data_IF_789497528060
#
_entry.id   IF_789497528060
#
_cell.length_a   1.000
_cell.length_b   1.000
_cell.length_c   1.000
_cell.angle_alpha   90.00
_cell.angle_beta   90.00
_cell.angle_gamma   90.00
#
_symmetry.space_group_name_H-M   'P 1'
#
loop_
_entity.id
_entity.type
_entity.pdbx_description
1 polymer ?
#
# COMPACT_ATOMS: atom_id res chain seq x y z
N UNK A 1 18.80 7.48 -9.53
CA UNK A 1 17.77 8.46 -8.71
C UNK A 1 16.65 7.41 -8.53
N UNK A 2 16.98 6.79 -6.91
CA UNK A 2 16.44 6.16 -6.30
C UNK A 2 14.33 5.64 -7.09
N UNK A 3 14.09 4.42 -7.32
CA UNK A 3 12.70 4.92 -7.82
C UNK A 3 11.74 4.33 -6.61
N UNK A 4 11.39 5.67 -6.18
CA UNK A 4 10.14 5.92 -4.93
C UNK A 4 8.91 5.68 -5.42
N UNK A 5 8.89 4.76 -5.02
CA UNK A 5 6.90 4.52 -4.96
C UNK A 5 5.88 5.23 -3.89
N UNK A 6 4.77 5.60 -4.85
CA UNK A 6 3.69 6.08 -4.13
C UNK A 6 2.89 4.84 -3.21
N UNK A 7 2.73 5.88 -1.92
CA UNK A 7 1.67 5.14 -1.01
C UNK A 7 0.54 4.97 -0.74
N UNK A 8 -0.07 3.77 -0.48
CA UNK A 8 -1.58 2.83 -0.89
C UNK A 8 -2.02 2.93 0.25
N UNK A 9 -3.85 2.64 0.22
CA UNK A 9 -4.44 1.84 1.01
C UNK A 9 -3.58 0.22 1.31
N UNK A 10 -3.56 0.29 2.91
CA UNK A 10 -3.00 -0.74 3.18
C UNK A 10 -1.68 -0.95 3.49
N UNK A 11 -0.96 -0.08 3.14
CA UNK A 11 0.26 0.51 3.41
C UNK A 11 0.92 0.25 5.09
N UNK A 12 1.56 -0.64 5.66
CA UNK A 12 2.21 -0.89 6.64
C UNK A 12 3.05 0.83 7.39
N UNK A 13 2.91 0.89 8.14
CA UNK A 13 4.27 1.97 9.09
C UNK A 13 3.86 1.60 10.16
N UNK A 14 5.54 2.32 10.67
CA UNK A 14 6.03 2.08 12.17
C UNK A 14 6.49 3.32 13.05
N UNK A 15 6.28 3.11 13.63
CA UNK A 15 6.66 3.91 14.90
C UNK A 15 7.85 3.84 15.41
N UNK A 16 9.31 4.88 14.95
CA UNK A 16 10.57 4.38 15.80
C UNK A 16 10.14 4.09 17.41
N UNK A 17 9.38 4.39 17.90
CA UNK A 17 9.36 4.86 19.67
C UNK A 17 8.67 3.53 19.58
N UNK A 18 8.00 2.45 18.55
CA UNK A 18 6.63 1.60 18.94
C UNK A 18 7.42 0.43 18.69
N UNK A 19 6.63 -0.76 19.11
CA UNK A 19 7.22 -2.43 18.55
C UNK A 19 6.12 -2.99 17.36
N UNK A 20 4.99 -2.61 17.31
CA UNK A 20 4.35 -3.16 16.07
C UNK A 20 3.84 -2.05 15.07
N UNK A 21 4.36 -2.53 13.87
CA UNK A 21 3.52 -2.06 12.54
C UNK A 21 2.25 -1.82 12.45
N UNK A 22 1.68 -0.70 11.78
CA UNK A 22 -0.02 -0.61 11.89
C UNK A 22 -0.24 -0.67 10.16
N UNK A 23 -0.92 -0.53 9.45
CA UNK A 23 -1.63 -0.16 8.56
C UNK A 23 -2.14 1.30 8.34
N UNK A 24 -2.36 1.24 7.58
CA UNK A 24 -3.16 3.15 6.84
C UNK A 24 -3.87 2.81 6.38
N UNK A 25 -5.05 3.65 6.52
CA UNK A 25 -6.41 3.94 5.86
C UNK A 25 -6.84 4.90 5.43
N UNK A 26 -6.63 4.87 3.98
CA UNK A 26 -7.28 6.22 3.16
C UNK A 26 -8.45 6.43 3.94
N UNK A 27 -9.10 7.63 4.47
CA UNK A 27 -10.32 8.25 4.47
C UNK A 27 -10.61 9.97 3.62
N UNK A 28 -9.65 10.20 3.25
CA UNK A 28 -9.76 11.56 2.82
C UNK A 28 -10.67 11.31 1.35
N UNK A 29 -10.53 10.36 0.81
CA UNK A 29 -11.07 10.83 -0.53
C UNK A 29 -11.35 9.19 -1.01
N UNK A 30 -12.54 8.91 -1.94
CA UNK A 30 -12.35 7.55 -2.97
C UNK A 30 -12.41 8.01 -4.45
N UNK A 31 -11.24 8.46 -4.96
CA UNK A 31 -11.52 8.18 -6.37
C UNK A 31 -10.15 7.91 -7.17
N UNK A 32 -9.05 8.90 -6.04
CA UNK A 32 -7.94 8.24 -7.01
C UNK A 32 -7.33 6.90 -6.27
N UNK A 33 -6.94 6.46 -7.60
CA UNK A 33 -6.85 4.63 -7.28
C UNK A 33 -4.73 4.36 -7.82
N UNK A 34 -3.74 4.00 -7.43
CA UNK A 34 -2.59 3.34 -7.59
C UNK A 34 -2.53 1.96 -7.89
N UNK A 35 -2.40 1.55 -9.19
CA UNK A 35 -1.74 0.47 -9.13
C UNK A 35 -2.82 -0.59 -9.35
N UNK A 36 -3.81 -0.04 -9.51
CA UNK A 36 -5.05 -1.08 -9.43
C UNK A 36 -6.02 -1.06 -10.86
N UNK A 37 -5.96 -2.20 -11.59
CA UNK A 37 -6.45 -2.24 -12.92
C UNK A 37 -8.27 -2.38 -13.08
N UNK A 38 -8.39 -2.61 -11.73
CA UNK A 38 -9.91 -2.18 -11.52
C UNK A 38 -10.45 -0.84 -10.43
N UNK A 39 -9.36 -0.10 -9.97
CA UNK A 39 -9.78 0.71 -9.43
C UNK A 39 -10.66 1.07 -8.35
N UNK A 40 -10.32 -0.12 -7.22
CA UNK A 40 -11.69 -0.01 -6.11
C UNK A 40 -10.75 -0.34 -4.48
N UNK A 41 -9.54 -0.98 -4.97
CA UNK A 41 -9.18 -1.35 -3.52
C UNK A 41 -8.19 -0.22 -2.77
N UNK A 42 -7.20 -0.03 -3.89
CA UNK A 42 -5.64 1.07 -3.85
C UNK A 42 -5.95 2.21 -3.66
N UNK A 43 -6.33 2.65 -2.82
CA UNK A 43 -6.75 4.46 -2.66
C UNK A 43 -5.15 4.82 -2.43
N UNK A 44 -4.91 6.19 -3.14
CA UNK A 44 -3.66 7.13 -3.06
C UNK A 44 -3.66 7.11 -1.52
N UNK A 45 -2.41 7.91 -0.62
CA UNK A 45 -2.71 7.70 0.95
C UNK A 45 -1.98 9.81 0.46
N UNK A 46 -2.62 10.19 1.13
CA UNK A 46 -2.35 11.77 0.75
C UNK A 46 -2.07 12.50 2.53
N UNK A 47 -1.25 13.35 2.03
CA UNK A 47 -1.34 14.44 3.50
C UNK A 47 -2.37 14.95 4.10
N UNK A 48 -3.56 14.88 3.90
CA UNK A 48 -4.98 15.04 4.33
C UNK A 48 -5.20 13.49 5.57
N UNK A 49 -4.54 12.41 5.26
CA UNK A 49 -4.45 11.13 6.19
C UNK A 49 -3.90 11.69 7.44
N UNK A 50 -4.51 12.76 8.48
CA UNK A 50 -4.30 13.03 9.62
C UNK A 50 -5.60 12.27 10.91
N UNK A 51 -5.12 12.15 11.79
CA UNK A 51 -5.56 11.74 13.29
C UNK A 51 -5.56 10.58 13.62
N UNK A 52 -6.50 9.43 14.45
CA UNK A 52 -6.28 8.52 14.86
C UNK A 52 -6.85 7.43 13.92
N UNK A 53 -8.05 7.72 13.02
CA UNK A 53 -8.88 7.08 12.45
C UNK A 53 -7.96 6.47 10.94
N UNK A 54 -6.78 7.08 11.21
CA UNK A 54 -6.25 6.49 9.42
C UNK A 54 -5.54 5.50 9.81
N UNK A 55 -4.95 4.85 11.07
CA UNK A 55 -4.68 3.56 11.46
C UNK A 55 -5.73 2.37 11.34
N UNK A 56 -5.44 1.07 11.02
CA UNK A 56 -6.35 -0.02 11.23
C UNK A 56 -6.33 -0.23 12.59
N UNK A 57 -5.24 -0.67 13.13
CA UNK A 57 -5.64 -0.90 14.53
C UNK A 57 -5.74 0.22 15.70
N UNK A 58 -4.85 1.65 15.29
CA UNK A 58 -4.42 2.66 15.74
C UNK A 58 -3.52 2.12 17.17
N UNK A 59 -2.62 1.70 16.77
CA UNK A 59 -1.82 1.31 17.99
C UNK A 59 -0.23 0.61 17.17
N UNK A 60 0.95 1.08 18.05
CA UNK A 60 2.07 0.49 17.56
C UNK A 60 3.01 0.11 18.94
N UNK A 61 2.05 -0.99 19.27
CA UNK A 61 2.48 -1.29 20.74
C UNK A 61 2.56 -0.11 21.99
N UNK A 62 3.93 -0.47 22.77
CA UNK A 62 4.11 0.69 23.72
C UNK A 62 4.86 1.31 23.66
N UNK A 63 4.34 2.92 23.93
CA UNK A 63 5.27 4.17 23.76
C UNK A 63 6.02 4.34 24.86
N UNK A 64 7.23 4.88 25.29
CA UNK A 64 8.11 5.27 26.22
C UNK A 64 8.04 6.88 26.44
N UNK A 65 7.49 7.50 25.36
CA UNK A 65 7.15 9.03 25.30
C UNK A 65 5.86 9.14 26.49
N UNK A 66 4.78 8.46 26.44
CA UNK A 66 3.50 8.54 27.14
C UNK A 66 3.99 8.55 28.74
N UNK A 67 5.11 7.56 28.82
CA UNK A 67 5.31 7.23 30.56
C UNK A 67 5.99 6.16 30.70
N UNK A 68 6.28 5.99 32.30
CA UNK A 68 7.08 4.83 32.94
C UNK A 68 6.26 4.39 34.08
N UNK A 69 5.40 2.97 33.76
CA UNK A 69 5.78 2.13 32.67
C UNK A 69 5.06 2.16 31.09
N UNK A 70 5.71 2.05 30.25
CA UNK A 70 5.36 2.69 28.88
C UNK A 70 4.26 1.82 28.62
N UNK A 71 2.90 3.16 28.51
CA UNK A 71 1.18 2.82 27.95
C UNK A 71 1.36 2.02 26.74
N UNK A 72 0.18 1.50 26.52
CA UNK A 72 -0.29 1.48 25.17
C UNK A 72 0.04 2.85 23.95
N UNK A 73 0.27 2.82 23.27
CA UNK A 73 -0.01 3.85 22.14
C UNK A 73 -1.25 3.79 21.75
N UNK A 74 -1.33 5.50 21.40
CA UNK A 74 -2.60 5.90 20.66
C UNK A 74 -1.93 7.05 19.93
N UNK A 75 -1.13 6.66 18.55
CA UNK A 75 -0.61 7.28 17.85
C UNK A 75 -1.97 8.72 17.11
N UNK A 76 -1.82 9.74 17.07
CA UNK A 76 -2.00 10.76 16.91
C UNK A 76 -1.50 11.64 15.34
N UNK A 77 -2.05 11.62 14.18
CA UNK A 77 -0.76 11.66 13.15
C UNK A 77 -1.40 13.24 13.10
N UNK A 78 -0.62 14.30 13.19
CA UNK A 78 -0.89 15.91 12.89
C UNK A 78 -0.79 16.10 11.64
N UNK A 79 0.37 15.90 11.32
CA UNK A 79 0.92 16.12 9.79
C UNK A 79 2.08 15.00 9.31
N UNK A 80 2.44 15.40 7.78
CA UNK A 80 2.96 14.14 7.23
C UNK A 80 4.29 15.74 6.65
N UNK A 81 5.34 14.97 6.75
CA UNK A 81 6.76 15.88 5.93
C UNK A 81 7.06 14.76 5.11
N UNK A 82 8.61 15.38 4.29
CA UNK A 82 8.52 15.00 3.05
C UNK A 82 7.87 14.06 1.96
N UNK A 83 6.71 15.33 1.65
CA UNK A 83 5.79 14.37 0.41
C UNK A 83 6.02 15.14 -0.54
N UNK A 84 5.64 14.91 -1.68
CA UNK A 84 5.65 14.78 -3.00
C UNK A 84 5.06 16.34 -3.39
N UNK A 85 5.70 17.83 -3.15
CA UNK A 85 4.79 18.61 -3.32
C UNK A 85 3.81 18.82 -4.94
N UNK A 86 4.80 18.57 -6.30
CA UNK A 86 4.53 18.64 -7.63
C UNK A 86 3.25 18.15 -7.57
N UNK A 87 2.44 17.37 -6.95
CA UNK A 87 1.35 17.09 -7.24
C UNK A 87 0.32 16.98 -6.30
N UNK A 88 -1.23 17.11 -6.72
CA UNK A 88 -1.86 17.62 -5.74
C UNK A 88 -3.65 16.76 -5.88
N UNK A 89 -3.79 15.95 -5.48
CA UNK A 89 -4.84 15.36 -5.67
C UNK A 89 -6.24 15.91 -5.07
N UNK A 90 -7.27 15.59 -6.22
CA UNK A 90 -8.49 16.38 -5.89
C UNK A 90 -9.30 16.84 -4.68
N UNK A 91 -8.38 16.01 -3.52
CA UNK A 91 -8.97 16.34 -2.15
C UNK A 91 -8.16 17.38 -1.45
N UNK A 92 -7.33 18.11 -2.42
CA UNK A 92 -6.46 19.01 -2.08
C UNK A 92 -5.28 18.45 -1.01
N UNK A 93 -4.92 17.35 -1.11
CA UNK A 93 -4.04 16.69 -0.29
C UNK A 93 -3.08 16.48 -1.07
N UNK A 94 -1.72 15.98 -0.83
CA UNK A 94 0.01 15.72 -1.94
C UNK A 94 -0.10 14.42 -1.70
N UNK A 95 0.70 14.01 -2.42
CA UNK A 95 1.11 12.50 -2.66
C UNK A 95 2.11 12.17 -1.69
N UNK A 96 1.75 10.83 -0.70
CA UNK A 96 2.80 10.50 0.06
C UNK A 96 3.67 9.15 -0.70
N UNK A 97 5.24 9.08 -0.25
CA UNK A 97 6.10 8.48 -0.90
C UNK A 97 6.43 7.73 -0.07
N UNK A 98 7.29 6.90 -0.07
CA UNK A 98 8.12 5.49 0.77
C UNK A 98 9.14 6.63 2.08
N UNK A 99 9.61 7.87 1.52
CA UNK A 99 10.39 8.18 2.59
C UNK A 99 9.50 9.02 3.46
N UNK A 100 8.49 9.74 2.94
CA UNK A 100 7.75 10.75 3.69
C UNK A 100 7.05 9.79 4.85
N UNK A 101 7.45 10.94 6.68
CA UNK A 101 7.46 10.63 7.72
C UNK A 101 6.24 11.36 8.42
N UNK A 102 5.50 10.77 9.31
CA UNK A 102 4.38 11.18 9.70
C UNK A 102 4.79 11.79 11.27
N UNK A 103 4.58 12.51 11.61
CA UNK A 103 4.46 13.42 13.25
C UNK A 103 3.39 12.98 14.07
N UNK A 104 4.05 12.30 15.01
CA UNK A 104 2.72 11.91 16.23
C UNK A 104 2.52 13.24 16.96
N UNK A 105 1.69 13.56 17.75
CA UNK A 105 0.98 14.39 18.68
C UNK A 105 1.67 14.35 19.97
N UNK A 106 2.00 12.60 20.40
CA UNK A 106 2.58 12.44 21.70
C UNK A 106 4.14 12.73 21.34
N UNK A 107 5.07 12.56 20.48
CA UNK A 107 6.35 12.46 20.21
C UNK A 107 6.19 14.27 19.21
N UNK A 108 6.08 14.90 18.85
CA UNK A 108 6.00 16.34 18.44
C UNK A 108 7.25 15.99 17.46
N UNK A 109 7.56 14.87 16.91
CA UNK A 109 8.61 14.61 15.82
C UNK A 109 8.40 13.70 14.52
N UNK A 110 8.52 13.97 13.48
CA UNK A 110 8.25 12.74 12.78
C UNK A 110 8.96 11.39 12.92
N UNK A 111 8.11 10.71 13.67
CA UNK A 111 8.78 9.31 14.27
C UNK A 111 8.03 7.82 13.25
N UNK A 112 6.82 8.35 12.73
CA UNK A 112 6.36 7.57 12.10
C UNK A 112 6.81 7.35 10.38
N UNK A 113 7.51 6.12 10.00
CA UNK A 113 8.10 5.98 8.74
C UNK A 113 7.52 4.65 7.94
N UNK A 114 7.38 4.86 6.70
CA UNK A 114 6.77 3.98 6.08
C UNK A 114 7.73 2.80 5.70
N UNK A 115 7.09 1.14 6.01
CA UNK A 115 7.48 0.02 5.73
C UNK A 115 7.53 -0.73 4.74
N UNK A 116 6.24 -0.58 4.53
CA UNK A 116 5.46 -1.15 2.77
C UNK A 116 4.60 -0.16 2.49
N UNK A 117 5.13 0.00 1.06
CA UNK A 117 4.32 1.22 0.81
C UNK A 117 2.83 0.56 -0.06
N UNK A 118 2.50 -0.73 0.21
CA UNK A 118 1.04 -1.39 -0.17
C UNK A 118 1.13 -1.84 -1.55
N UNK A 119 1.78 -0.77 -2.48
CA UNK A 119 1.42 -1.69 -3.71
C UNK A 119 1.93 -2.88 -3.81
N UNK A 120 1.78 -3.40 -4.89
CA UNK A 120 1.88 -4.85 -5.09
C UNK A 120 1.90 -5.12 -7.12
N UNK A 121 2.94 -4.97 -7.43
CA UNK A 121 3.85 -5.45 -8.72
C UNK A 121 2.80 -6.73 -9.23
N UNK A 122 1.83 -6.86 -10.47
CA UNK A 122 1.32 -7.91 -10.93
C UNK A 122 2.31 -8.13 -11.95
N UNK A 123 2.72 -9.26 -11.82
CA UNK A 123 3.43 -10.10 -13.36
C UNK A 123 3.08 -9.42 -14.37
N UNK A 124 3.70 -8.75 -15.10
CA UNK A 124 3.04 -8.31 -16.53
C UNK A 124 3.90 -9.12 -17.60
N UNK A 125 3.17 -9.45 -18.97
CA UNK A 125 4.06 -9.91 -20.40
C UNK A 125 5.29 -9.12 -19.85
N UNK A 126 5.53 -8.10 -20.04
CA UNK A 126 6.67 -6.81 -19.92
C UNK A 126 7.65 -7.04 -19.18
N UNK A 127 6.80 -7.49 -17.80
CA UNK A 127 7.89 -8.28 -16.51
C UNK A 127 8.64 -9.16 -16.90
N UNK A 128 8.52 -10.65 -17.72
CA UNK A 128 8.91 -11.05 -18.01
C UNK A 128 10.02 -11.04 -19.35
N UNK A 129 9.80 -9.92 -20.28
CA UNK A 129 10.72 -9.72 -21.41
C UNK A 129 11.67 -8.78 -20.87
N UNK A 130 11.50 -7.81 -19.55
CA UNK A 130 12.55 -7.01 -18.93
C UNK A 130 13.29 -8.03 -18.11
N UNK A 131 13.09 -9.18 -17.69
CA UNK A 131 13.50 -9.94 -16.35
C UNK A 131 14.85 -10.76 -17.62
N UNK A 132 15.72 -10.73 -16.49
CA UNK A 132 17.14 -11.47 -17.13
C UNK A 132 16.87 -13.16 -17.29
N UNK A 133 16.60 -13.49 -18.45
CA UNK A 133 16.28 -14.90 -19.38
C UNK A 133 17.31 -15.95 -18.36
N UNK A 134 18.74 -15.77 -18.22
CA UNK A 134 19.91 -16.83 -17.72
C UNK A 134 18.88 -17.04 -16.23
N UNK A 135 18.62 -15.90 -15.16
CA UNK A 135 19.05 -16.06 -14.13
C UNK A 135 17.22 -16.96 -14.37
N UNK A 136 16.23 -16.40 -14.93
CA UNK A 136 14.88 -17.50 -14.82
C UNK A 136 15.06 -18.87 -15.07
N UNK A 137 16.04 -18.79 -15.69
CA UNK A 137 16.37 -20.42 -16.34
C UNK A 137 16.84 -21.14 -15.43
N UNK A 138 17.86 -20.75 -14.43
CA UNK A 138 18.20 -21.07 -13.61
C UNK A 138 17.32 -21.22 -12.39
N UNK A 139 16.57 -20.68 -11.61
CA UNK A 139 15.22 -21.10 -11.05
C UNK A 139 14.34 -21.77 -11.44
N UNK A 140 13.97 -21.10 -12.53
CA UNK A 140 12.91 -22.15 -13.08
C UNK A 140 13.10 -22.74 -14.46
N UNK A 141 13.93 -24.34 -14.74
CA UNK A 141 14.70 -24.64 -15.89
C UNK A 141 13.28 -25.43 -16.69
N UNK A 142 12.44 -25.71 -16.14
CA UNK A 142 10.82 -26.52 -17.05
C UNK A 142 10.41 -25.55 -17.44
N UNK A 143 10.48 -24.15 -17.23
CA UNK A 143 9.37 -23.27 -17.30
C UNK A 143 9.94 -22.33 -18.65
N UNK A 144 9.07 -22.07 -19.78
CA UNK A 144 9.56 -20.90 -20.60
C UNK A 144 8.94 -19.47 -20.51
N UNK A 145 9.56 -18.44 -20.01
CA UNK A 145 8.90 -17.40 -18.87
C UNK A 145 7.59 -16.82 -20.24
N UNK A 146 8.41 -16.53 -21.66
CA UNK A 146 7.17 -16.16 -22.64
C UNK A 146 6.44 -16.44 -22.95
N UNK A 147 5.73 -18.25 -22.24
CA UNK A 147 5.09 -18.99 -22.67
C UNK A 147 3.71 -19.15 -21.72
N UNK A 148 4.23 -18.47 -20.60
CA UNK A 148 3.46 -18.29 -19.14
C UNK A 148 2.23 -17.49 -19.11
N UNK A 149 2.10 -16.68 -20.14
CA UNK A 149 0.87 -15.62 -20.18
C UNK A 149 -0.27 -15.62 -21.48
N UNK A 150 0.34 -17.00 -22.40
CA UNK A 150 -0.72 -17.37 -23.21
C UNK A 150 -2.08 -17.70 -22.84
N UNK A 151 -2.24 -18.29 -21.42
CA UNK A 151 -2.79 -18.90 -20.92
C UNK A 151 -4.05 -18.74 -20.15
N UNK A 152 -4.01 -17.10 -20.39
CA UNK A 152 -5.26 -16.32 -19.27
C UNK A 152 -6.14 -16.12 -20.40
N UNK A 153 -6.58 -15.75 -21.47
CA UNK A 153 -7.59 -15.92 -22.53
C UNK A 153 -8.77 -16.91 -22.36
N UNK A 154 -8.61 -17.75 -21.50
CA UNK A 154 -9.95 -18.88 -21.55
C UNK A 154 -10.14 -19.08 -20.17
N UNK A 155 -10.55 -17.97 -19.73
CA UNK A 155 -11.51 -18.47 -18.77
C UNK A 155 -13.01 -17.45 -18.57
N UNK A 156 -13.65 -17.31 -19.73
CA UNK A 156 -14.86 -16.88 -20.27
C UNK A 156 -16.04 -17.96 -20.76
N UNK A 157 -16.05 -19.06 -20.62
CA UNK A 157 -16.77 -20.29 -20.44
C UNK A 157 -17.21 -21.43 -19.56
N UNK A 158 -16.81 -20.45 -18.34
CA UNK A 158 -17.15 -21.16 -16.79
C UNK A 158 -18.51 -20.74 -16.23
N UNK A 159 -18.72 -19.44 -16.06
CA UNK A 159 -19.93 -18.78 -15.29
C UNK A 159 -21.03 -18.94 -16.30
N UNK A 160 -21.21 -19.52 -17.98
CA UNK A 160 -22.21 -20.09 -18.56
C UNK A 160 -22.73 -21.21 -18.72
N UNK A 161 -22.51 -22.22 -17.49
CA UNK A 161 -22.35 -23.39 -16.78
C UNK A 161 -23.85 -23.28 -15.63
N UNK A 162 -23.78 -22.44 -15.27
CA UNK A 162 -23.99 -22.32 -13.63
C UNK A 162 -25.79 -21.65 -13.48
N UNK A 163 -26.32 -22.04 -14.78
CA UNK A 163 -27.56 -21.03 -14.63
C UNK A 163 -28.52 -22.04 -15.41
N UNK A 164 -28.86 -23.38 -15.33
CA UNK A 164 -30.49 -24.27 -15.09
C UNK A 164 -31.05 -24.45 -14.16
N UNK A 165 -32.61 -24.48 -14.11
CA UNK A 165 -33.36 -24.02 -15.41
C UNK A 165 -34.80 -23.17 -14.38
N UNK A 166 -34.99 -22.21 -15.31
CA UNK A 166 -36.34 -21.41 -14.77
C UNK A 166 -37.58 -22.76 -14.18
N UNK A 167 -38.02 -22.25 -12.92
CA UNK A 167 -39.13 -22.97 -12.45
C UNK A 167 -40.34 -21.89 -12.60
N UNK A 168 -40.94 -21.41 -13.38
CA UNK A 168 -42.70 -21.55 -12.96
C UNK A 168 -42.87 -20.93 -14.56
#
# INVERSE_FOLDING_TARGET
>A
MSEKHVVVQGAKCQCQYGQMPDKIKVLSHKKEYANDPKGSQKLIVTTKEIGSATLEKNTFGNCPKMGNPAPPCKPVITEWKNFYKKVTLSNGGNLILENSKAVCAIAGTPCIEIIDHGQRTNASPQNFKNANKDILKQINPLVNPLKMYKKSALHREIETAHQSPNNN
#
